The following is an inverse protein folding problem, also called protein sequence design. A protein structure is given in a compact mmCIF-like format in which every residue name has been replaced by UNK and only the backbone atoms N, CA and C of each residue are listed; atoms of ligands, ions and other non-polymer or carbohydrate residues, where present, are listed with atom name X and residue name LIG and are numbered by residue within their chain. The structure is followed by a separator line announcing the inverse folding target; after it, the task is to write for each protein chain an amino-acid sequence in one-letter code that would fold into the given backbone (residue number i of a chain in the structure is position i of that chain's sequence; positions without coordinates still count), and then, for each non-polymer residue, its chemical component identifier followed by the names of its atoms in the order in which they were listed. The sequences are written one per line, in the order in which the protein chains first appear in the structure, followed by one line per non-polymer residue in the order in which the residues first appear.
data_IF_382938695773
#
_entry.id   IF_382938695773
#
_cell.length_a   1.000
_cell.length_b   1.000
_cell.length_c   1.000
_cell.angle_alpha   90.00
_cell.angle_beta   90.00
_cell.angle_gamma   90.00
#
_symmetry.space_group_name_H-M   'P 1'
#
loop_
_entity.id
_entity.type
_entity.pdbx_description
1 polymer ?
#
# COMPACT_ATOMS: atom_id res chain seq x y z
N UNK A 1 -8.07 -16.16 35.27
CA UNK A 1 -8.00 -15.82 33.71
C UNK A 1 -7.42 -16.55 32.89
N UNK A 2 -7.72 -17.21 31.44
CA UNK A 2 -7.13 -17.73 30.37
C UNK A 2 -6.64 -16.77 29.79
N UNK A 3 -5.49 -16.71 29.43
CA UNK A 3 -4.48 -15.94 28.36
C UNK A 3 -4.57 -16.92 27.38
N UNK A 4 -4.83 -16.79 26.48
CA UNK A 4 -4.73 -17.23 24.75
C UNK A 4 -3.64 -16.60 24.40
N UNK A 5 -2.38 -17.54 24.00
CA UNK A 5 -0.83 -17.04 23.44
C UNK A 5 -1.24 -17.53 22.28
N UNK A 6 -1.53 -17.17 21.51
CA UNK A 6 -1.51 -17.30 19.36
C UNK A 6 0.12 -17.96 19.66
N UNK A 7 0.45 -18.65 19.80
CA UNK A 7 2.07 -19.30 19.13
C UNK A 7 2.27 -18.67 17.83
N UNK A 8 1.25 -18.66 16.67
CA UNK A 8 1.29 -18.41 15.65
C UNK A 8 1.50 -17.17 15.39
N UNK A 9 1.20 -15.88 16.11
CA UNK A 9 1.43 -14.58 16.02
C UNK A 9 2.40 -14.24 17.01
N UNK A 10 3.28 -14.98 17.89
CA UNK A 10 4.61 -14.93 18.65
C UNK A 10 5.77 -15.65 17.79
N UNK A 11 5.51 -16.76 16.95
CA UNK A 11 6.57 -16.70 15.61
C UNK A 11 6.42 -15.92 15.13
N UNK A 12 5.46 -15.23 14.55
CA UNK A 12 5.91 -14.09 13.42
C UNK A 12 6.25 -12.69 14.00
N UNK A 13 6.34 -12.45 15.41
CA UNK A 13 7.05 -11.24 16.00
C UNK A 13 8.07 -11.25 16.24
N UNK A 14 8.78 -12.81 15.86
CA UNK A 14 9.94 -12.81 16.33
C UNK A 14 10.84 -13.08 14.96
N UNK A 15 10.15 -13.58 13.88
CA UNK A 15 10.86 -13.17 12.29
C UNK A 15 10.82 -11.86 12.00
N UNK A 16 9.73 -11.33 12.69
CA UNK A 16 9.93 -9.51 12.29
C UNK A 16 10.91 -8.65 13.16
N UNK A 17 10.97 -8.92 14.28
CA UNK A 17 12.14 -8.70 15.18
C UNK A 17 13.53 -8.78 14.64
N UNK A 18 13.89 -10.49 14.05
CA UNK A 18 15.58 -10.63 13.90
C UNK A 18 16.07 -10.60 12.34
N UNK A 19 15.02 -10.98 10.89
CA UNK A 19 14.97 -10.27 10.23
C UNK A 19 14.14 -9.69 9.45
N UNK A 20 13.25 -8.67 9.58
CA UNK A 20 12.57 -7.35 9.41
C UNK A 20 11.47 -8.17 8.64
N UNK A 21 11.02 -9.51 8.44
CA UNK A 21 9.90 -10.17 7.99
C UNK A 21 9.13 -11.51 8.54
N UNK A 22 7.97 -11.53 8.47
CA UNK A 22 7.68 -12.84 9.00
C UNK A 22 7.08 -13.72 7.53
N UNK A 23 6.99 -14.79 8.45
CA UNK A 23 6.16 -16.00 7.31
C UNK A 23 4.80 -15.64 6.52
N UNK A 24 3.83 -14.99 7.50
CA UNK A 24 2.62 -14.56 7.07
C UNK A 24 3.08 -13.72 6.04
N UNK A 25 3.89 -12.88 5.80
CA UNK A 25 4.17 -11.34 5.09
C UNK A 25 4.02 -12.08 3.27
N UNK A 26 4.91 -13.02 3.45
CA UNK A 26 5.06 -13.75 2.39
C UNK A 26 4.77 -14.24 1.41
N UNK A 27 3.29 -14.66 2.69
CA UNK A 27 1.59 -15.55 2.02
C UNK A 27 1.14 -14.49 0.99
N UNK A 28 0.93 -13.26 1.59
CA UNK A 28 0.54 -12.48 0.73
C UNK A 28 1.23 -11.34 0.60
N UNK A 29 2.46 -11.48 -0.02
CA UNK A 29 3.01 -10.57 -0.33
C UNK A 29 2.60 -9.45 -0.94
N UNK A 30 1.80 -9.51 -2.24
CA UNK A 30 0.95 -8.49 -2.98
C UNK A 30 0.73 -7.48 -2.13
N UNK A 31 -0.26 -7.67 -1.08
CA UNK A 31 -1.22 -7.52 -0.02
C UNK A 31 -0.34 -6.98 0.97
N UNK A 32 1.34 -7.25 1.29
CA UNK A 32 2.03 -7.01 1.91
C UNK A 32 2.98 -5.04 1.66
N UNK A 33 3.12 -5.81 0.74
CA UNK A 33 3.36 -4.49 -0.27
C UNK A 33 2.50 -3.11 -0.61
N UNK A 34 1.19 -3.50 -0.97
CA UNK A 34 0.20 -2.61 -0.40
C UNK A 34 0.08 -2.03 0.93
N UNK A 35 -0.02 -2.44 2.07
CA UNK A 35 -0.14 -2.48 2.99
C UNK A 35 1.30 -1.42 3.77
N UNK A 36 2.64 -1.83 3.08
CA UNK A 36 3.39 -1.36 3.60
C UNK A 36 3.43 0.09 2.71
N UNK A 37 3.13 0.27 1.38
CA UNK A 37 3.47 1.52 0.99
C UNK A 37 2.33 2.59 1.27
N UNK A 38 0.89 2.05 1.56
CA UNK A 38 -0.12 2.89 1.09
C UNK A 38 0.28 4.00 2.61
N UNK A 39 0.22 3.80 3.80
CA UNK A 39 0.84 4.95 4.65
C UNK A 39 2.19 6.20 4.38
N UNK A 40 3.10 5.27 3.63
CA UNK A 40 4.25 5.50 2.99
C UNK A 40 4.11 6.89 1.82
N UNK A 41 3.42 6.30 0.93
CA UNK A 41 2.59 7.12 -0.45
C UNK A 41 1.98 8.46 0.32
N UNK A 42 1.09 8.17 1.03
CA UNK A 42 0.18 8.95 1.58
C UNK A 42 0.77 10.13 2.29
N UNK A 43 1.98 9.94 3.16
CA UNK A 43 2.80 10.70 3.74
C UNK A 43 3.89 11.18 2.82
N UNK A 44 4.29 11.00 1.73
CA UNK A 44 5.05 11.36 0.54
C UNK A 44 4.41 12.58 -0.24
N UNK A 45 3.18 12.16 -0.44
CA UNK A 45 2.45 12.96 -1.62
C UNK A 45 1.61 14.25 -0.74
N UNK A 46 1.90 14.36 0.92
CA UNK A 46 1.86 14.81 1.85
C UNK A 46 3.38 16.18 1.73
N UNK A 47 4.30 15.62 1.97
CA UNK A 47 5.50 16.56 2.40
C UNK A 47 6.16 16.45 1.16
N UNK A 48 5.59 15.78 0.20
CA UNK A 48 7.30 16.00 -1.09
C UNK A 48 6.44 15.91 -2.56
N UNK A 49 5.42 17.09 -2.01
CA UNK A 49 4.34 17.42 -3.23
C UNK A 49 5.00 18.76 -4.19
N UNK A 50 6.81 18.80 -4.25
CA UNK A 50 7.27 20.07 -4.74
C UNK A 50 7.96 19.25 -5.85
N UNK A 51 8.31 18.82 -6.01
CA UNK A 51 8.88 17.72 -7.33
C UNK A 51 8.15 17.03 -8.12
N UNK A 52 8.66 17.28 -9.20
CA UNK A 52 7.31 16.05 -10.31
C UNK A 52 8.93 15.23 -11.14
N UNK A 53 8.18 14.16 -12.10
CA UNK A 53 9.07 13.84 -13.04
C UNK A 53 9.40 14.34 -14.02
N UNK A 54 10.00 14.47 -15.35
CA UNK A 54 10.01 15.37 -16.19
C UNK A 54 9.01 15.23 -16.80
N UNK A 55 8.35 14.32 -17.11
CA UNK A 55 7.27 13.45 -18.02
C UNK A 55 6.17 14.08 -17.65
N UNK A 56 5.84 14.64 -16.50
CA UNK A 56 4.49 15.03 -15.71
C UNK A 56 4.72 16.08 -15.39
N UNK A 57 3.77 17.13 -15.55
CA UNK A 57 3.60 18.39 -15.06
C UNK A 57 3.12 18.48 -13.78
N UNK A 58 3.40 19.18 -12.70
CA UNK A 58 3.29 19.05 -11.17
C UNK A 58 1.79 19.05 -11.09
N UNK A 59 0.83 19.63 -11.95
CA UNK A 59 -0.73 18.80 -11.54
C UNK A 59 -1.26 17.20 -12.05
N UNK A 60 -0.32 16.89 -13.16
CA UNK A 60 -0.58 15.32 -13.53
C UNK A 60 0.19 14.71 -12.69
N UNK A 61 1.20 14.80 -12.08
CA UNK A 61 1.93 14.03 -11.15
C UNK A 61 0.82 14.22 -9.90
N UNK A 62 0.43 15.16 -9.27
CA UNK A 62 -0.35 15.09 -8.55
C UNK A 62 -1.49 14.22 -8.44
N UNK A 63 -1.95 14.54 -9.39
CA UNK A 63 -3.15 13.62 -10.02
C UNK A 63 -3.02 12.19 -10.19
N UNK A 64 -1.78 11.66 -10.25
CA UNK A 64 -1.35 10.47 -10.25
C UNK A 64 -1.34 10.26 -9.56
N UNK A 65 -0.78 10.30 -8.17
CA UNK A 65 -0.48 10.30 -7.11
C UNK A 65 -1.90 10.29 -6.26
N UNK A 66 -2.66 10.85 -6.39
CA UNK A 66 -4.48 11.04 -5.80
C UNK A 66 -4.70 9.56 -6.37
N UNK A 67 -4.91 9.57 -7.74
CA UNK A 67 -5.13 8.00 -8.12
C UNK A 67 -4.60 7.01 -7.52
N UNK A 68 -3.27 6.91 -7.53
CA UNK A 68 -2.73 6.15 -6.73
C UNK A 68 -3.28 5.59 -5.34
N UNK A 69 -3.27 6.40 -4.59
CA UNK A 69 -3.55 6.21 -3.16
C UNK A 69 -4.70 5.81 -3.28
N UNK A 70 -5.84 6.35 -3.74
CA UNK A 70 -7.66 5.94 -4.29
C UNK A 70 -7.47 4.37 -4.70
N UNK A 71 -6.58 3.79 -5.53
CA UNK A 71 -6.50 2.84 -6.00
C UNK A 71 -5.95 1.76 -5.00
N UNK A 72 -4.92 2.24 -3.94
CA UNK A 72 -4.92 1.17 -3.16
C UNK A 72 -5.80 1.32 -1.52
N UNK A 73 -6.45 2.31 -1.18
CA UNK A 73 -7.55 2.38 -0.67
C UNK A 73 -8.73 1.66 -0.72
N UNK A 74 -9.10 1.37 -2.08
CA UNK A 74 -10.28 0.21 -3.02
C UNK A 74 -9.46 -1.08 -2.99
N UNK A 75 -8.34 -1.28 -3.28
CA UNK A 75 -7.81 -2.77 -3.46
C UNK A 75 -7.74 -3.04 -1.94
N UNK A 76 -7.32 -2.23 -0.89
CA UNK A 76 -6.91 -3.05 0.91
C UNK A 76 -8.58 -3.38 1.24
N UNK A 77 -9.45 -2.24 0.67
CA UNK A 77 -10.78 -2.17 1.26
C UNK A 77 -11.58 -3.25 0.90
N UNK A 78 -11.53 -3.81 -0.45
CA UNK A 78 -12.22 -4.90 -0.81
C UNK A 78 -11.40 -6.38 -0.36
N UNK A 79 -10.36 -6.40 0.02
CA UNK A 79 -9.86 -7.47 0.77
C UNK A 79 -10.27 -7.27 2.08
N UNK A 80 -10.76 -6.56 2.82
CA UNK A 80 -11.17 -6.07 3.90
C UNK A 80 -10.18 -6.18 5.18
N UNK A 81 -9.25 -5.39 4.47
CA UNK A 81 -8.21 -4.93 5.29
C UNK A 81 -8.70 -4.24 6.75
N UNK A 82 -8.12 -4.10 7.93
CA UNK A 82 -8.77 -3.23 8.73
C UNK A 82 -8.06 -1.94 8.47
N UNK A 83 -9.02 -0.91 8.77
CA UNK A 83 -9.26 0.48 8.47
C UNK A 83 -9.30 0.73 7.48
N UNK A 84 -9.92 0.01 5.87
CA UNK A 84 -10.28 0.50 4.84
C UNK A 84 -11.04 0.41 5.04
N UNK A 85 -12.04 0.77 4.32
CA UNK A 85 -13.68 1.06 3.94
C UNK A 85 -13.91 -0.08 2.66
N UNK A 86 -14.87 -0.89 2.86
CA UNK A 86 -15.09 -2.04 1.53
C UNK A 86 -15.80 -0.69 0.62
N UNK A 87 -15.33 -1.11 -0.73
CA UNK A 87 -15.88 0.10 -1.53
C UNK A 87 -17.47 -0.59 -2.31
N UNK A 88 -18.33 0.40 -2.27
CA UNK A 88 -19.64 -0.15 -2.70
C UNK A 88 -19.55 -0.82 -3.91
N UNK A 89 -19.23 -0.32 -4.74
CA UNK A 89 -18.78 -0.91 -6.21
C UNK A 89 -17.27 -0.27 -6.56
N UNK A 90 -16.50 -1.85 -7.20
CA UNK A 90 -15.01 -2.08 -7.72
C UNK A 90 -15.66 -2.14 -9.10
N UNK A 91 -14.55 -0.52 -9.36
CA UNK A 91 -14.44 -1.19 -11.06
C UNK A 91 -12.50 -1.54 -10.83
N UNK A 92 -12.51 -3.33 -11.19
CA UNK A 92 -11.49 -4.16 -10.80
C UNK A 92 -9.85 -3.60 -11.71
N UNK A 93 -11.18 -3.30 -13.38
CA UNK A 93 -10.33 -3.42 -14.37
C UNK A 93 -9.49 -1.99 -14.04
N UNK A 94 -10.19 -0.69 -13.56
CA UNK A 94 -9.08 0.40 -13.33
C UNK A 94 -8.54 0.68 -12.04
N UNK A 95 -8.98 -0.27 -11.16
CA UNK A 95 -7.77 -0.67 -10.52
C UNK A 95 -7.10 -0.87 -10.16
N UNK A 96 -6.68 -2.35 -11.36
CA UNK A 96 -5.41 -2.67 -11.73
C UNK A 96 -4.54 -1.92 -13.01
N UNK A 97 -5.37 -1.52 -13.75
CA UNK A 97 -4.81 -0.32 -14.39
C UNK A 97 -3.80 0.54 -13.24
N UNK A 98 -4.57 1.24 -12.49
CA UNK A 98 -3.92 1.89 -11.58
C UNK A 98 -2.64 1.87 -10.96
N UNK A 99 -3.36 0.65 -10.53
CA UNK A 99 -2.19 -0.36 -9.57
C UNK A 99 -0.72 -0.60 -10.09
N UNK A 100 -1.07 -0.78 -11.35
CA UNK A 100 0.13 -1.27 -12.26
C UNK A 100 0.86 0.10 -12.63
N UNK A 101 0.31 0.95 -13.34
CA UNK A 101 0.73 2.19 -13.08
C UNK A 101 1.55 2.65 -12.07
N UNK A 102 1.07 2.45 -10.67
CA UNK A 102 2.13 2.78 -9.66
C UNK A 102 3.21 2.02 -9.48
N UNK A 103 3.10 0.91 -10.09
CA UNK A 103 4.42 0.18 -9.67
C UNK A 103 5.56 0.46 -10.89
N UNK A 104 5.02 1.16 -12.13
CA UNK A 104 5.68 1.39 -13.02
C UNK A 104 6.39 2.44 -12.74
N UNK A 105 5.96 3.62 -11.98
CA UNK A 105 6.40 5.03 -11.46
C UNK A 105 7.30 4.65 -9.91
N UNK A 106 7.23 3.43 -9.37
CA UNK A 106 8.16 3.43 -8.22
C UNK A 106 9.25 4.17 -7.74
N UNK A 107 10.09 3.99 -9.49
CA UNK A 107 11.16 5.04 -9.82
C UNK A 107 11.32 6.14 -9.26
N UNK A 108 10.36 6.78 -9.17
CA UNK A 108 10.01 8.40 -9.61
C UNK A 108 9.20 8.92 -8.21
N UNK A 109 9.21 7.69 -7.01
CA UNK A 109 8.86 8.24 -6.03
C UNK A 109 9.74 8.75 -5.12
N UNK A 110 10.47 9.36 -5.19
CA UNK A 110 11.67 10.61 -4.39
C UNK A 110 11.51 11.53 -4.43
N UNK A 111 12.65 12.16 -3.32
CA UNK A 111 12.41 13.54 -3.21
C UNK A 111 13.74 14.21 -3.37
#
# INVERSE_FOLDING_TARGET
MKVIIDTAKIKYLFQKLFRGFSDEELRNLEDTFYLWLYPRLKAFRRKCSSGHPMEFTAQEWEGFLKRSQRALETYLGDNEYRGFKKPIKMDWKKTEKELKELCEHISDLWD
#
